data_IF_499117727428
#
_entry.id   IF_499117727428
#
_cell.length_a   1.000
_cell.length_b   1.000
_cell.length_c   1.000
_cell.angle_alpha   90.00
_cell.angle_beta   90.00
_cell.angle_gamma   90.00
#
_symmetry.space_group_name_H-M   'P 1'
#
loop_
_entity.id
_entity.type
_entity.pdbx_description
1 polymer ?
#
# COMPACT_ATOMS: atom_id res chain seq x y z
N UNK A 1 14.06 7.26 -2.36
CA UNK A 1 13.96 6.11 -1.48
C UNK A 1 14.36 4.69 -1.67
N UNK A 2 15.37 4.61 -2.89
CA UNK A 2 16.15 3.59 -2.99
C UNK A 2 16.73 3.16 -1.76
N UNK A 3 17.81 3.37 -0.73
CA UNK A 3 17.73 3.21 0.46
C UNK A 3 16.76 2.36 1.34
N UNK A 4 15.68 3.39 1.86
CA UNK A 4 14.49 2.55 1.82
C UNK A 4 13.83 1.21 1.69
N UNK A 5 14.08 1.55 -0.14
CA UNK A 5 13.62 0.29 0.01
C UNK A 5 14.32 -1.20 -0.06
N UNK A 6 16.22 -0.93 0.14
CA UNK A 6 17.35 -2.12 0.04
C UNK A 6 17.21 -1.93 1.37
N UNK A 7 16.92 -1.10 2.48
CA UNK A 7 16.63 -1.87 4.05
C UNK A 7 15.68 -2.70 4.19
N UNK A 8 14.62 -2.33 3.42
CA UNK A 8 13.10 -3.27 3.87
C UNK A 8 12.91 -4.54 3.32
N UNK A 9 13.70 -4.28 1.57
CA UNK A 9 13.96 -5.75 1.33
C UNK A 9 14.42 -6.92 2.43
N UNK A 10 16.04 -5.66 2.78
CA UNK A 10 16.97 -6.81 3.77
C UNK A 10 15.90 -7.40 4.93
N UNK A 11 15.01 -6.56 6.00
CA UNK A 11 14.05 -6.67 6.80
C UNK A 11 13.43 -7.89 6.25
N UNK A 12 12.46 -7.59 5.35
CA UNK A 12 11.59 -8.38 5.03
C UNK A 12 11.40 -9.63 4.74
N UNK A 13 13.15 -9.65 3.83
CA UNK A 13 13.16 -11.16 3.25
C UNK A 13 13.59 -12.55 4.69
N UNK A 14 12.96 -13.68 4.21
CA UNK A 14 13.42 -14.72 4.67
C UNK A 14 12.48 -14.99 5.92
N UNK A 15 11.72 -14.40 6.24
CA UNK A 15 10.40 -14.68 7.20
C UNK A 15 9.24 -15.16 6.88
N UNK A 16 9.57 -15.32 5.76
CA UNK A 16 8.19 -17.07 5.73
C UNK A 16 6.93 -16.42 4.82
N UNK A 17 6.81 -15.49 4.93
CA UNK A 17 5.80 -14.87 4.25
C UNK A 17 5.99 -13.76 2.83
N UNK A 18 4.93 -13.77 1.83
CA UNK A 18 5.10 -13.00 0.85
C UNK A 18 4.37 -11.36 0.78
N UNK A 19 5.22 -10.39 0.46
CA UNK A 19 4.94 -9.16 0.48
C UNK A 19 5.63 -8.27 -0.73
N UNK A 20 4.94 -7.09 -0.91
CA UNK A 20 5.47 -6.17 -2.25
C UNK A 20 5.18 -4.89 -1.69
N UNK A 21 6.44 -3.91 -2.40
CA UNK A 21 6.30 -2.62 -1.93
C UNK A 21 4.98 -2.18 -2.94
N UNK A 22 3.94 -1.17 -2.09
CA UNK A 22 2.98 -0.55 -3.33
C UNK A 22 2.90 0.57 -2.75
N UNK A 23 1.77 1.58 -3.10
CA UNK A 23 1.49 2.95 -3.08
C UNK A 23 2.54 3.81 -3.64
N UNK A 24 3.11 5.02 -3.65
CA UNK A 24 3.65 5.68 -4.59
C UNK A 24 5.15 4.92 -5.11
N UNK A 25 5.25 4.30 -4.12
CA UNK A 25 7.19 3.77 -3.98
C UNK A 25 6.95 2.30 -5.57
N UNK A 26 5.94 1.96 -5.39
CA UNK A 26 5.36 0.97 -6.63
C UNK A 26 5.23 1.83 -8.09
N UNK A 27 5.31 2.79 -7.98
CA UNK A 27 4.85 3.46 -9.18
C UNK A 27 6.11 3.75 -10.23
N UNK A 28 7.10 4.34 -9.17
CA UNK A 28 8.46 4.67 -9.34
C UNK A 28 9.21 3.21 -9.31
N UNK A 29 9.11 2.31 -8.97
CA UNK A 29 9.69 1.28 -9.48
C UNK A 29 9.52 0.69 -10.68
N UNK A 30 7.76 0.84 -11.09
CA UNK A 30 7.31 0.03 -12.35
C UNK A 30 7.70 1.22 -13.66
N UNK A 31 8.15 2.18 -13.29
CA UNK A 31 8.61 3.16 -13.65
C UNK A 31 10.20 3.71 -14.04
N UNK A 32 11.01 3.15 -12.93
CA UNK A 32 12.33 2.59 -13.23
C UNK A 32 12.76 4.30 -12.77
N UNK A 33 11.84 5.06 -12.09
CA UNK A 33 12.59 6.58 -11.86
C UNK A 33 11.82 6.75 -10.80
N UNK A 34 12.41 8.10 -9.83
CA UNK A 34 11.49 8.74 -8.66
C UNK A 34 10.35 9.93 -9.17
N UNK A 35 9.29 9.72 -9.53
CA UNK A 35 8.33 10.68 -10.24
C UNK A 35 7.48 11.63 -9.05
N UNK A 36 7.83 12.28 -7.43
CA UNK A 36 7.45 12.83 -6.20
C UNK A 36 8.29 12.37 -4.85
N UNK A 37 8.11 13.02 -4.41
CA UNK A 37 8.24 12.81 -2.72
C UNK A 37 7.24 11.90 -2.34
N UNK A 38 8.14 10.99 -1.61
CA UNK A 38 6.98 10.05 -1.12
C UNK A 38 7.34 10.36 0.77
N UNK A 39 6.41 10.17 1.37
CA UNK A 39 6.33 10.54 2.93
C UNK A 39 5.93 8.83 3.55
N UNK A 40 6.13 8.02 3.17
CA UNK A 40 5.53 6.44 3.90
C UNK A 40 6.19 5.66 2.59
N UNK A 41 6.04 4.51 3.59
CA UNK A 41 6.40 3.13 2.75
C UNK A 41 5.32 2.58 2.96
N UNK A 42 4.69 2.29 1.93
CA UNK A 42 3.79 1.15 1.73
C UNK A 42 4.29 -0.31 1.41
N UNK A 43 3.66 -1.25 2.22
CA UNK A 43 4.19 -2.83 2.00
C UNK A 43 2.91 -3.58 1.40
N UNK A 44 2.27 -4.59 0.91
CA UNK A 44 1.16 -4.97 0.77
C UNK A 44 1.66 -6.78 1.26
N UNK A 45 1.06 -6.95 2.03
CA UNK A 45 1.17 -8.60 2.97
C UNK A 45 -0.23 -8.88 2.68
N UNK A 46 -0.63 -10.37 3.34
CA UNK A 46 -1.69 -11.33 3.52
C UNK A 46 -2.14 -11.50 4.61
N UNK A 47 -3.56 -11.41 4.75
CA UNK A 47 -3.66 -11.47 5.98
C UNK A 47 -3.61 -12.40 6.91
N UNK A 48 -3.49 -13.83 6.27
CA UNK A 48 -2.82 -15.38 7.27
C UNK A 48 -1.60 -14.70 7.71
N UNK A 49 -0.69 -13.84 7.52
CA UNK A 49 0.47 -13.53 7.58
C UNK A 49 0.72 -12.56 8.82
N UNK A 50 -0.93 -12.09 9.02
CA UNK A 50 -0.89 -10.80 10.09
C UNK A 50 0.26 -10.92 11.62
N UNK A 51 0.05 -11.92 12.15
CA UNK A 51 0.53 -12.46 13.21
C UNK A 51 1.87 -12.14 13.28
N UNK A 52 2.48 -13.11 12.48
CA UNK A 52 3.79 -13.13 11.92
C UNK A 52 4.51 -11.48 11.31
N UNK A 53 3.81 -10.93 11.15
CA UNK A 53 4.36 -9.30 10.76
C UNK A 53 4.30 -8.88 12.04
N UNK A 54 3.02 -8.92 12.59
CA UNK A 54 3.12 -8.08 14.09
C UNK A 54 4.00 -8.91 15.02
N UNK A 55 4.22 -9.75 15.16
CA UNK A 55 5.38 -10.41 15.59
C UNK A 55 6.61 -10.12 15.41
N UNK A 56 7.11 -9.97 14.18
CA UNK A 56 8.55 -9.74 13.39
C UNK A 56 8.66 -8.04 13.97
N UNK A 57 7.80 -7.66 13.60
CA UNK A 57 7.84 -5.60 14.12
C UNK A 57 7.99 -5.78 15.71
N UNK A 58 7.47 -6.05 16.50
CA UNK A 58 7.60 -6.12 18.00
C UNK A 58 8.93 -6.56 18.24
N UNK A 59 9.17 -8.01 17.70
CA UNK A 59 10.87 -8.56 18.37
C UNK A 59 11.88 -7.71 17.63
N UNK A 60 11.85 -7.06 16.70
CA UNK A 60 12.84 -5.66 16.23
C UNK A 60 12.72 -5.05 16.95
N UNK A 61 11.62 -4.46 18.25
CA UNK A 61 11.71 -2.84 18.43
C UNK A 61 11.18 -2.22 18.25
N UNK A 62 10.19 -2.38 17.01
CA UNK A 62 9.61 -1.48 16.75
C UNK A 62 8.13 -1.43 17.30
N UNK A 63 7.03 -0.09 16.88
CA UNK A 63 5.70 -0.31 17.67
C UNK A 63 4.69 0.01 16.73
N UNK A 64 3.85 -0.57 16.71
CA UNK A 64 3.23 -1.58 16.25
C UNK A 64 1.30 -1.00 16.17
N UNK A 65 0.75 -0.52 15.04
CA UNK A 65 -0.49 -0.06 15.75
C UNK A 65 -1.33 -0.06 14.85
N UNK A 66 -2.58 -0.44 14.67
CA UNK A 66 -3.91 -1.07 14.01
C UNK A 66 -4.57 0.04 14.20
N UNK A 67 -4.70 0.58 12.59
CA UNK A 67 -5.60 1.68 12.28
C UNK A 67 -6.99 1.44 12.61
N UNK A 68 -8.14 2.09 13.03
CA UNK A 68 -9.26 2.36 13.89
C UNK A 68 -10.30 2.83 13.02
N UNK A 69 -9.99 4.04 12.10
CA UNK A 69 -10.56 4.48 10.85
C UNK A 69 -10.89 6.42 11.88
N UNK A 70 -11.13 7.27 10.84
CA UNK A 70 -11.06 8.67 11.42
C UNK A 70 -9.37 9.44 12.11
N UNK A 71 -8.66 8.88 11.90
CA UNK A 71 -7.27 9.52 12.02
C UNK A 71 -6.95 8.53 13.67
N UNK A 72 -8.08 7.48 13.94
CA UNK A 72 -7.32 6.99 15.29
C UNK A 72 -6.67 5.28 15.03
N UNK A 73 -5.67 5.05 16.14
CA UNK A 73 -5.27 4.13 16.27
C UNK A 73 -4.82 3.39 17.42
N UNK A 74 -4.87 1.63 17.45
CA UNK A 74 -4.55 1.02 18.67
C UNK A 74 -3.16 0.28 19.12
N UNK A 75 -2.52 1.17 19.74
CA UNK A 75 -1.43 -0.17 19.69
C UNK A 75 -1.34 -1.26 20.08
N UNK A 76 -0.68 -1.85 19.65
CA UNK A 76 -0.50 -3.11 19.70
C UNK A 76 1.03 -3.93 20.52
N UNK A 77 0.63 -5.03 21.75
CA UNK A 77 1.82 -5.09 22.32
C UNK A 77 2.30 -6.39 22.25
N UNK A 78 1.27 -7.72 21.47
CA UNK A 78 1.11 -8.89 21.30
C UNK A 78 0.31 -9.21 20.06
N UNK A 79 0.20 -10.45 19.54
CA UNK A 79 -0.27 -11.07 18.36
C UNK A 79 -1.91 -10.87 18.78
N UNK A 80 -2.92 -11.36 17.86
CA UNK A 80 -4.31 -10.74 18.62
C UNK A 80 -5.37 -11.35 17.36
N UNK A 81 -6.02 -12.42 17.55
CA UNK A 81 -7.12 -12.57 16.51
C UNK A 81 -8.17 -12.16 16.91
N UNK A 82 -8.32 -10.50 17.23
CA UNK A 82 -9.81 -10.11 17.53
C UNK A 82 -10.41 -9.71 15.94
N UNK A 83 -11.44 -9.30 15.83
CA UNK A 83 -12.14 -9.01 14.80
C UNK A 83 -11.14 -7.18 14.75
N UNK A 84 -10.79 -7.09 13.27
CA UNK A 84 -10.31 -5.45 13.50
C UNK A 84 -11.21 -4.73 12.11
N UNK A 85 -11.40 -3.50 12.15
CA UNK A 85 -11.93 -2.83 11.03
C UNK A 85 -11.22 -2.11 9.92
N UNK A 86 -9.92 -2.43 10.20
CA UNK A 86 -9.27 -1.68 9.22
C UNK A 86 -8.01 -2.94 8.45
N UNK A 87 -8.12 -2.37 7.00
CA UNK A 87 -6.76 -3.43 6.89
C UNK A 87 -5.20 -2.92 6.75
N UNK A 88 -4.67 -2.21 7.66
CA UNK A 88 -3.90 -1.43 7.82
C UNK A 88 -3.01 -1.46 9.13
N UNK A 89 -1.68 -1.51 9.06
CA UNK A 89 -0.97 -1.39 9.96
C UNK A 89 0.14 -0.47 10.13
N UNK A 90 0.41 0.27 10.98
CA UNK A 90 1.33 1.04 11.14
C UNK A 90 2.52 0.73 12.15
N UNK A 91 3.65 0.71 11.55
CA UNK A 91 4.77 0.41 12.23
C UNK A 91 5.45 1.45 12.17
N UNK A 92 6.55 1.93 13.71
CA UNK A 92 7.50 3.01 13.56
C UNK A 92 8.83 2.78 14.40
N UNK A 93 9.90 2.98 14.36
CA UNK A 93 11.09 2.55 15.15
C UNK A 93 10.93 3.98 16.28
N UNK A 94 11.87 3.99 17.45
CA UNK A 94 12.04 4.96 18.13
C UNK A 94 12.66 5.85 17.44
N UNK A 95 13.29 5.78 16.49
CA UNK A 95 13.88 7.23 15.67
C UNK A 95 12.94 7.50 14.43
N UNK A 96 11.75 7.37 14.71
CA UNK A 96 10.54 7.97 13.60
C UNK A 96 9.93 9.63 14.62
N UNK A 97 10.55 10.33 14.31
CA UNK A 97 10.22 11.90 14.81
C UNK A 97 9.11 12.50 13.82
N UNK A 98 8.71 11.78 12.98
CA UNK A 98 7.25 12.05 12.31
C UNK A 98 6.10 12.00 12.64
N UNK A 99 6.22 11.22 13.45
CA UNK A 99 4.74 10.65 14.08
C UNK A 99 4.43 11.75 15.11
N UNK A 100 3.17 11.77 15.64
CA UNK A 100 2.82 12.63 16.34
C UNK A 100 1.51 11.71 16.96
N UNK A 101 1.44 10.79 18.35
CA UNK A 101 0.28 10.45 19.30
C UNK A 101 0.06 11.11 20.34
N UNK A 102 -1.62 11.23 19.96
CA UNK A 102 -2.23 12.49 20.99
C UNK A 102 -2.95 10.94 21.70
N UNK A 103 -3.29 11.11 22.95
CA UNK A 103 -3.38 9.95 23.47
C UNK A 103 -5.28 10.36 23.44
N UNK A 104 -6.17 9.12 23.02
CA UNK A 104 -7.87 9.18 23.08
C UNK A 104 -8.52 8.55 24.58
N UNK A 105 -7.36 7.29 24.79
CA UNK A 105 -8.30 6.30 25.74
C UNK A 105 -7.26 4.79 25.88
N UNK A 106 -6.64 4.58 27.40
CA UNK A 106 -6.10 3.33 27.37
C UNK A 106 -4.52 3.45 26.20
N UNK A 107 -4.47 2.67 25.31
CA UNK A 107 -3.43 2.24 23.70
C UNK A 107 -4.59 3.11 22.82
N UNK A 108 -5.03 3.67 23.01
CA UNK A 108 -5.84 4.22 21.47
C UNK A 108 -5.63 5.47 21.41
N UNK A 109 -5.09 5.99 20.16
CA UNK A 109 -4.05 7.42 20.11
C UNK A 109 -5.11 8.01 18.84
N UNK A 110 -4.87 9.49 18.66
CA UNK A 110 -5.00 10.03 17.60
C UNK A 110 -3.36 10.19 16.96
N UNK A 111 -3.90 9.80 15.38
CA UNK A 111 -2.10 9.56 14.74
C UNK A 111 -2.56 10.81 13.64
N UNK A 112 -1.33 11.13 13.69
CA UNK A 112 -0.92 12.12 12.59
C UNK A 112 0.56 11.64 11.91
N UNK A 113 0.89 11.46 11.09
CA UNK A 113 2.50 11.55 10.25
C UNK A 113 2.51 12.91 9.87
N UNK A 114 4.11 13.66 9.66
CA UNK A 114 4.36 14.51 9.14
C UNK A 114 3.91 14.11 7.35
N UNK A 115 3.85 15.51 6.62
CA UNK A 115 4.51 15.00 5.26
C UNK A 115 5.73 14.86 4.56
N UNK A 116 6.47 15.50 5.46
CA UNK A 116 8.05 15.66 4.98
C UNK A 116 8.43 14.16 4.35
N UNK A 117 9.29 13.70 3.39
CA UNK A 117 9.79 13.09 2.70
C UNK A 117 10.20 11.85 3.82
N UNK A 118 9.90 10.75 3.84
CA UNK A 118 10.96 9.94 4.19
C UNK A 118 12.03 9.61 3.83
N UNK A 119 13.52 9.22 5.04
CA UNK A 119 14.69 9.70 4.08
C UNK A 119 15.41 8.38 4.88
N UNK A 120 14.94 7.47 6.46
CA UNK A 120 15.42 6.44 6.65
C UNK A 120 14.54 5.26 6.76
N UNK A 121 14.14 3.57 7.09
CA UNK A 121 13.74 3.01 7.14
C UNK A 121 13.04 3.10 8.33
N UNK A 122 12.29 4.05 8.82
CA UNK A 122 12.11 4.14 10.43
C UNK A 122 10.17 4.15 10.29
N UNK A 123 9.81 3.98 9.18
CA UNK A 123 8.01 3.48 9.03
C UNK A 123 8.00 3.13 8.46
N UNK A 124 6.93 2.62 7.95
CA UNK A 124 6.32 1.31 7.03
C UNK A 124 4.50 0.87 7.26
N UNK A 125 3.74 1.16 6.69
CA UNK A 125 2.41 0.56 6.37
C UNK A 125 2.54 -0.48 5.62
N UNK A 126 2.02 -1.27 6.66
CA UNK A 126 1.43 -2.65 5.95
C UNK A 126 -0.15 -2.79 5.87
N UNK A 127 -0.42 -3.47 4.44
CA UNK A 127 -1.89 -3.34 3.66
C UNK A 127 -1.76 -4.56 3.45
N UNK A 128 -2.95 -5.22 4.18
CA UNK A 128 -3.61 -6.44 4.07
C UNK A 128 -4.37 -6.42 3.24
N UNK A 129 -3.76 -7.86 2.35
CA UNK A 129 -4.88 -8.25 1.49
C UNK A 129 -5.70 -9.74 1.65
N UNK A 130 -6.03 -10.32 0.99
CA UNK A 130 -7.32 -11.51 0.77
C UNK A 130 -6.52 -11.96 -0.24
N UNK A 131 -5.80 -13.14 -0.72
CA UNK A 131 -5.85 -14.40 -1.56
C UNK A 131 -6.28 -15.65 -1.56
N UNK A 132 -6.41 -16.46 -2.99
CA UNK A 132 -6.69 -18.13 -2.84
C UNK A 132 -5.48 -18.36 -3.24
N UNK A 133 -5.12 -19.72 -4.08
CA UNK A 133 -3.93 -20.25 -4.08
C UNK A 133 -3.17 -19.61 -5.14
N UNK A 134 -4.12 -18.73 -6.25
CA UNK A 134 -3.72 -17.97 -8.03
C UNK A 134 -3.98 -16.49 -7.40
N UNK A 135 -5.20 -16.10 -6.58
CA UNK A 135 -5.32 -14.77 -6.85
C UNK A 135 -5.09 -14.02 -6.02
N UNK A 136 -5.02 -12.50 -5.82
CA UNK A 136 -5.00 -11.69 -4.92
C UNK A 136 -6.58 -11.19 -5.53
N UNK A 137 -7.15 -11.35 -3.62
CA UNK A 137 -8.83 -10.68 -3.76
C UNK A 137 -8.57 -8.80 -3.53
N UNK A 138 -9.85 -8.38 -4.55
CA UNK A 138 -9.49 -6.42 -3.66
C UNK A 138 -10.43 -6.50 -3.15
N UNK A 139 -10.26 -5.35 -2.08
CA UNK A 139 -11.54 -5.14 -1.53
C UNK A 139 -12.39 -4.02 -1.83
N UNK A 140 -13.55 -4.22 -1.48
CA UNK A 140 -14.92 -4.42 -2.23
C UNK A 140 -15.94 -5.36 -2.19
N UNK A 141 -17.07 -4.77 -2.35
CA UNK A 141 -18.43 -5.96 -1.93
C UNK A 141 -18.10 -6.74 -3.41
N UNK A 142 -17.02 -6.75 -4.30
CA UNK A 142 -17.07 -6.26 -5.97
C UNK A 142 -15.89 -8.23 -5.63
N UNK A 143 -16.41 -9.12 -6.55
CA UNK A 143 -15.47 -10.38 -6.90
C UNK A 143 -14.00 -10.03 -7.91
N UNK A 144 -13.76 -8.86 -7.73
CA UNK A 144 -12.05 -8.44 -8.09
C UNK A 144 -10.89 -8.74 -7.62
N UNK A 145 -10.48 -9.53 -8.83
CA UNK A 145 -9.18 -10.53 -8.51
C UNK A 145 -7.80 -10.33 -9.15
N UNK A 146 -6.89 -10.22 -9.07
CA UNK A 146 -5.42 -10.79 -10.04
C UNK A 146 -5.01 -11.71 -9.67
N UNK A 147 -4.38 -12.44 -10.81
CA UNK A 147 -3.18 -13.24 -10.89
C UNK A 147 -2.73 -13.07 -9.96
N UNK A 148 -1.62 -13.71 -9.08
CA UNK A 148 -0.78 -13.68 -7.69
C UNK A 148 0.36 -13.35 -8.86
N UNK A 149 0.95 -13.59 -9.57
CA UNK A 149 2.21 -13.82 -10.95
C UNK A 149 2.29 -12.45 -11.87
N UNK A 150 0.45 -11.51 -11.63
CA UNK A 150 0.47 -10.54 -12.35
C UNK A 150 0.56 -9.18 -11.31
N UNK A 151 0.40 -10.11 -10.29
CA UNK A 151 -0.14 -8.76 -9.09
C UNK A 151 1.06 -8.49 -8.55
N UNK A 152 2.31 -9.28 -8.44
CA UNK A 152 3.23 -9.12 -7.54
C UNK A 152 4.40 -9.30 -8.80
N UNK A 153 5.00 -8.16 -9.08
CA UNK A 153 5.95 -8.08 -10.01
C UNK A 153 7.39 -8.01 -9.30
N UNK A 154 8.34 -8.21 -10.40
CA UNK A 154 9.62 -8.29 -9.81
C UNK A 154 10.71 -7.28 -10.39
N UNK A 155 10.96 -6.14 -10.19
CA UNK A 155 11.93 -5.34 -10.12
C UNK A 155 13.47 -5.80 -11.00
N UNK A 156 14.21 -5.21 -11.89
CA UNK A 156 15.38 -5.57 -12.27
C UNK A 156 16.48 -6.26 -11.09
N UNK A 157 16.18 -5.53 -9.78
CA UNK A 157 17.18 -5.77 -8.24
C UNK A 157 16.33 -6.78 -7.75
N UNK A 158 15.26 -7.34 -8.18
CA UNK A 158 14.46 -8.66 -7.17
C UNK A 158 13.95 -7.97 -6.48
N UNK A 159 13.28 -6.78 -6.41
CA UNK A 159 12.61 -6.13 -5.56
C UNK A 159 11.02 -6.42 -5.74
N UNK A 160 10.18 -7.00 -4.83
CA UNK A 160 8.78 -7.46 -5.47
C UNK A 160 7.88 -6.14 -5.23
N UNK A 161 6.88 -6.09 -5.96
CA UNK A 161 6.16 -4.73 -5.95
C UNK A 161 4.69 -5.06 -6.53
N UNK A 162 3.82 -4.03 -6.03
CA UNK A 162 2.65 -4.81 -6.33
C UNK A 162 2.41 -4.05 -8.16
N UNK A 163 1.44 -4.88 -8.72
CA UNK A 163 1.57 -3.85 -10.35
C UNK A 163 0.59 -2.84 -10.19
N UNK A 164 1.18 -2.36 -11.17
CA UNK A 164 0.74 -0.84 -11.42
C UNK A 164 -0.90 -0.42 -11.27
N UNK A 165 -1.52 -1.43 -11.77
CA UNK A 165 -2.77 -1.40 -12.11
C UNK A 165 -3.46 -1.34 -10.93
N UNK A 166 -2.91 -2.39 -9.87
CA UNK A 166 -3.54 -2.63 -8.55
C UNK A 166 -3.28 -1.50 -8.02
N UNK A 167 -2.29 -0.84 -7.56
CA UNK A 167 -2.05 0.37 -7.11
C UNK A 167 -3.10 1.37 -7.53
N UNK A 168 -3.42 1.74 -8.81
CA UNK A 168 -4.21 2.77 -9.39
C UNK A 168 -5.54 2.13 -8.93
N UNK A 169 -5.72 1.14 -9.35
CA UNK A 169 -7.37 0.67 -8.34
C UNK A 169 -7.86 0.58 -7.05
N UNK A 170 -6.69 0.86 -6.05
CA UNK A 170 -6.39 1.20 -4.44
C UNK A 170 -6.75 2.95 -4.51
N UNK A 171 -5.46 3.83 -5.69
CA UNK A 171 -6.12 5.55 -5.44
C UNK A 171 -7.39 5.67 -5.73
N UNK A 172 -8.16 5.35 -6.75
CA UNK A 172 -9.33 5.09 -7.60
C UNK A 172 -10.32 5.59 -5.96
N UNK A 173 -10.21 5.25 -5.06
CA UNK A 173 -11.17 5.45 -4.05
C UNK A 173 -11.13 6.62 -3.31
N UNK A 174 -9.86 7.66 -3.81
CA UNK A 174 -9.19 8.74 -2.96
C UNK A 174 -8.77 9.79 -4.12
N UNK A 175 -10.13 9.70 -4.90
CA UNK A 175 -9.84 11.05 -5.59
C UNK A 175 -10.24 12.34 -5.32
N UNK A 176 -10.51 12.43 -3.75
CA UNK A 176 -11.02 13.63 -3.04
C UNK A 176 -10.06 13.68 -1.62
N UNK A 177 -9.54 15.12 -1.58
CA UNK A 177 -9.05 15.24 -0.22
C UNK A 177 -7.34 15.66 -0.83
N UNK A 178 -6.79 15.60 0.79
CA UNK A 178 -5.08 15.63 0.17
C UNK A 178 -4.32 15.24 -0.14
N UNK A 179 -4.50 13.80 -1.00
CA UNK A 179 -3.71 12.79 -1.66
C UNK A 179 -4.60 12.92 -2.86
N UNK A 180 -5.66 13.65 -3.29
CA UNK A 180 -6.28 13.17 -4.78
C UNK A 180 -4.99 13.79 -5.82
N UNK A 181 -4.50 14.84 -5.69
CA UNK A 181 -3.57 15.64 -7.39
C UNK A 181 -2.28 14.26 -7.19
N UNK A 182 -1.60 13.59 -6.02
CA UNK A 182 -1.15 12.98 -6.19
C UNK A 182 -1.38 11.05 -6.65
N UNK A 183 -2.84 10.88 -6.52
CA UNK A 183 -3.51 10.10 -7.13
C UNK A 183 -3.49 9.87 -8.30
N UNK A 184 -4.03 11.12 -8.78
CA UNK A 184 -3.93 12.02 -10.21
C UNK A 184 -2.84 11.94 -10.89
N UNK A 185 -1.62 12.79 -10.21
CA UNK A 185 -0.33 12.27 -11.00
C UNK A 185 0.27 11.04 -11.23
N UNK A 186 -0.14 9.82 -10.73
CA UNK A 186 0.15 8.72 -10.65
C UNK A 186 -0.36 8.05 -11.44
N UNK A 187 -1.70 7.84 -11.93
CA UNK A 187 -2.47 7.65 -12.37
C UNK A 187 -2.26 8.37 -14.48
N UNK A 188 -2.01 9.55 -14.07
CA UNK A 188 -1.51 10.13 -15.89
C UNK A 188 -0.15 9.68 -16.57
N UNK A 189 0.91 9.64 -15.39
CA UNK A 189 2.00 9.39 -15.82
C UNK A 189 2.48 8.27 -15.90
N UNK A 190 1.26 7.11 -15.71
CA UNK A 190 1.74 5.41 -15.58
C UNK A 190 1.02 4.74 -16.63
N UNK A 191 -0.03 5.41 -17.25
CA UNK A 191 -0.94 4.77 -17.93
C UNK A 191 -0.15 4.70 -19.26
N UNK A 192 0.49 5.70 -19.77
CA UNK A 192 1.50 5.21 -21.16
C UNK A 192 2.18 4.24 -21.26
N UNK A 193 2.87 3.80 -19.94
CA UNK A 193 3.64 2.42 -20.03
C UNK A 193 2.68 1.08 -19.91
N UNK A 194 1.69 1.27 -19.69
CA UNK A 194 0.40 0.30 -19.46
C UNK A 194 0.29 -0.70 -20.72
N UNK A 195 0.88 -2.12 -20.62
CA UNK A 195 0.29 -2.61 -21.27
C UNK A 195 -1.36 -3.16 -21.93
N UNK A 196 -1.61 -3.70 -22.97
CA UNK A 196 -3.08 -3.40 -23.24
C UNK A 196 -3.60 -4.48 -22.44
N UNK A 197 -3.21 -5.55 -21.83
CA UNK A 197 -3.85 -6.03 -20.40
C UNK A 197 -3.87 -5.53 -19.57
N UNK A 198 -3.16 -4.85 -18.92
CA UNK A 198 -3.39 -3.62 -17.91
C UNK A 198 -3.58 -2.63 -17.79
N UNK A 199 -4.18 -2.16 -19.04
CA UNK A 199 -5.07 -1.31 -19.00
C UNK A 199 -6.67 -1.83 -18.82
N UNK A 200 -6.75 -2.84 -20.06
CA UNK A 200 -7.64 -3.38 -19.73
C UNK A 200 -8.17 -4.32 -18.57
N UNK A 201 -7.54 -4.37 -17.85
CA UNK A 201 -7.82 -4.99 -16.24
C UNK A 201 -8.34 -3.73 -15.67
N UNK A 202 -7.30 -2.66 -15.23
CA UNK A 202 -8.16 -1.19 -14.65
C UNK A 202 -9.12 -1.08 -15.25
N UNK A 203 -9.11 -0.90 -16.53
CA UNK A 203 -11.06 0.00 -16.87
C UNK A 203 -11.71 -1.51 -16.45
N UNK A 204 -11.68 -2.45 -16.35
CA UNK A 204 -12.76 -3.55 -16.12
C UNK A 204 -13.18 -3.62 -14.66
N UNK A 205 -12.20 -3.19 -13.60
CA UNK A 205 -12.12 -3.51 -12.29
C UNK A 205 -12.51 -2.22 -11.74
N UNK A 206 -12.33 -1.24 -12.58
CA UNK A 206 -12.83 0.30 -12.19
C UNK A 206 -14.66 0.67 -12.56
N UNK A 207 -14.97 -0.09 -14.03
CA UNK A 207 -16.01 -0.52 -14.52
C UNK A 207 -17.77 -1.04 -13.64
N UNK A 208 -16.78 -2.53 -13.14
CA UNK A 208 -17.40 -3.14 -11.36
C UNK A 208 -17.35 -2.43 -10.65
N UNK A 209 -16.50 -1.47 -9.87
CA UNK A 209 -16.44 -0.64 -8.65
C UNK A 209 -17.54 0.67 -8.93
N UNK A 210 -17.89 0.99 -9.86
CA UNK A 210 -18.04 2.52 -10.33
C UNK A 210 -18.93 2.45 -11.22
N UNK A 211 -20.29 1.69 -11.19
CA UNK A 211 -20.94 1.61 -12.10
C UNK A 211 -22.06 3.28 -12.15
N UNK A 212 -21.75 4.26 -11.97
CA UNK A 212 -21.85 5.70 -12.56
C UNK A 212 -21.06 5.83 -13.31
N UNK A 213 -19.85 5.50 -13.64
CA UNK A 213 -18.66 6.19 -13.85
C UNK A 213 -17.50 6.16 -12.88
N UNK A 214 -16.28 6.81 -13.45
CA UNK A 214 -15.23 7.34 -12.79
C UNK A 214 -14.52 8.32 -13.64
N UNK A 215 -13.85 8.99 -13.26
CA UNK A 215 -12.97 10.47 -13.58
C UNK A 215 -11.93 9.68 -14.51
N UNK A 216 -11.23 8.33 -14.33
CA UNK A 216 -10.09 7.96 -14.64
C UNK A 216 -10.75 7.06 -15.83
N UNK A 217 -12.26 6.29 -16.17
CA UNK A 217 -12.57 5.86 -16.88
C UNK A 217 -12.68 6.52 -18.58
N UNK A 218 -13.08 8.02 -17.92
CA UNK A 218 -13.46 9.19 -19.30
C UNK A 218 -11.84 9.32 -19.60
N UNK A 219 -11.11 9.30 -19.15
CA UNK A 219 -9.28 9.87 -19.49
C UNK A 219 -8.47 8.35 -20.36
N UNK A 220 -9.15 7.11 -19.49
CA UNK A 220 -8.67 5.91 -20.49
C UNK A 220 -9.26 5.65 -21.92
N UNK A 221 -10.31 6.39 -22.24
CA UNK A 221 -11.08 6.56 -23.57
C UNK A 221 -10.59 7.46 -24.48
N UNK A 222 -9.42 8.45 -24.22
CA UNK A 222 -8.84 9.63 -25.11
C UNK A 222 -7.61 8.70 -25.47
N UNK A 223 -7.84 8.68 -27.20
CA UNK A 223 -6.56 7.92 -27.58
C UNK A 223 -4.86 8.55 -27.32
N UNK A 224 -3.88 7.57 -26.52
CA UNK A 224 -2.61 8.54 -25.74
C UNK A 224 -2.22 9.39 -27.27
N UNK A 225 -2.30 10.78 -26.26
CA UNK A 225 -1.75 11.44 -27.60
C UNK A 225 0.23 11.38 -27.70
#
# INVERSE_FOLDING_TARGET
>A
MEKIISEACSFLSGHGFDWSICGGTAIDIFLSKQTRIHKDLDVAVFWEDRNAIIKLMLDAGWRVFEACGGGAVLELNKIQDTPFEKRNLFCFSANEDRVTLEPIEHTKYRFELAKSEQKEFTYVEFLFNERDETSIHLPGKTKIKRELIKAILSSPDDVPYLAPEIVLYYKSSYLKGLDAADHNHDFDISLPYFTKEQNQWLREALQIRYHNGHPWLERMNEPLR
#
